data_IF_656349361329
#
_entry.id   IF_656349361329
#
_cell.length_a   1.000
_cell.length_b   1.000
_cell.length_c   1.000
_cell.angle_alpha   90.00
_cell.angle_beta   90.00
_cell.angle_gamma   90.00
#
_symmetry.space_group_name_H-M   'P 1'
#
loop_
_entity.id
_entity.type
_entity.pdbx_description
1 polymer ?
#
# COMPACT_ATOMS: atom_id res chain seq x y z
N UNK A 1 -42.47 5.17 9.51
CA UNK A 1 -40.91 5.13 10.24
C UNK A 1 -40.08 5.17 9.16
N UNK A 2 -39.18 5.97 9.81
CA UNK A 2 -37.82 6.83 9.05
C UNK A 2 -36.72 5.32 9.27
N UNK A 3 -36.31 5.26 8.23
CA UNK A 3 -35.87 3.97 7.41
C UNK A 3 -34.26 4.19 8.14
N UNK A 4 -33.58 3.66 8.47
CA UNK A 4 -31.84 3.97 8.87
C UNK A 4 -31.07 3.22 8.04
N UNK A 5 -30.42 4.07 6.93
CA UNK A 5 -29.14 4.20 6.50
C UNK A 5 -28.09 3.60 7.17
N UNK A 6 -27.57 2.56 7.00
CA UNK A 6 -25.82 2.36 7.14
C UNK A 6 -25.08 2.58 6.31
N UNK A 7 -24.06 3.29 7.06
CA UNK A 7 -22.93 3.76 5.61
C UNK A 7 -21.82 3.21 6.25
N UNK A 8 -20.54 2.56 5.62
CA UNK A 8 -19.09 2.25 5.65
C UNK A 8 -18.17 3.14 4.94
N UNK A 9 -17.11 3.56 5.12
CA UNK A 9 -16.00 4.26 4.02
C UNK A 9 -14.65 3.47 4.72
N UNK A 10 -13.93 3.35 3.73
CA UNK A 10 -12.67 2.73 4.35
C UNK A 10 -12.04 3.67 3.93
N UNK A 11 -10.88 4.17 4.75
CA UNK A 11 -10.02 5.22 5.17
C UNK A 11 -9.30 6.13 4.08
N UNK A 12 -9.40 4.48 2.85
CA UNK A 12 -8.76 4.79 1.09
C UNK A 12 -9.61 4.30 0.59
N UNK A 13 -10.46 4.35 -0.34
CA UNK A 13 -10.92 4.06 -1.89
C UNK A 13 -10.00 4.35 -2.59
N UNK A 14 -9.60 3.79 -3.97
CA UNK A 14 -9.21 3.59 -5.00
C UNK A 14 -10.18 3.31 -6.37
N UNK A 15 -10.56 4.48 -6.81
CA UNK A 15 -11.89 4.38 -8.03
C UNK A 15 -10.51 4.55 -9.60
N UNK A 16 -11.23 4.56 -10.18
CA UNK A 16 -10.45 4.36 -11.75
C UNK A 16 -11.42 5.12 -12.90
N UNK A 17 -12.56 5.56 -12.19
CA UNK A 17 -13.66 6.26 -12.80
C UNK A 17 -14.30 7.89 -12.75
N UNK A 18 -14.08 8.56 -13.87
CA UNK A 18 -14.07 10.11 -13.52
C UNK A 18 -15.10 10.73 -12.38
N UNK A 19 -16.32 9.92 -12.53
CA UNK A 19 -17.48 10.08 -11.95
C UNK A 19 -17.80 8.95 -10.77
N UNK A 20 -17.29 9.47 -9.25
CA UNK A 20 -17.70 8.95 -8.53
C UNK A 20 -19.00 8.85 -7.67
N UNK A 21 -19.45 7.94 -7.45
CA UNK A 21 -20.65 7.38 -6.95
C UNK A 21 -20.59 7.41 -5.29
N UNK A 22 -21.42 7.25 -4.58
CA UNK A 22 -20.89 6.62 -3.03
C UNK A 22 -20.90 4.74 -3.31
N UNK A 23 -21.43 4.16 -3.93
CA UNK A 23 -21.56 3.15 -4.39
C UNK A 23 -19.96 2.19 -4.90
N UNK A 24 -19.75 2.82 -5.24
CA UNK A 24 -17.42 2.76 -5.73
C UNK A 24 -17.12 3.17 -4.35
N UNK A 25 -17.22 4.01 -3.68
CA UNK A 25 -16.46 3.90 -2.58
C UNK A 25 -16.81 3.54 -1.30
N UNK A 26 -18.27 3.17 -0.74
CA UNK A 26 -18.71 2.88 0.73
C UNK A 26 -19.50 1.51 0.52
N UNK A 27 -19.71 1.31 1.60
CA UNK A 27 -20.76 0.01 2.33
C UNK A 27 -22.00 0.71 2.35
N UNK A 28 -22.65 0.04 1.72
CA UNK A 28 -24.36 0.71 1.96
C UNK A 28 -24.91 -0.47 2.45
N UNK A 29 -25.75 -0.26 3.28
CA UNK A 29 -26.91 -1.21 3.94
C UNK A 29 -28.02 -0.48 4.60
N UNK A 30 -29.52 -0.26 4.11
CA UNK A 30 -30.65 -0.31 4.63
C UNK A 30 -31.66 -1.75 4.28
N UNK A 31 -32.60 -1.34 5.21
CA UNK A 31 -33.33 -2.72 5.20
C UNK A 31 -34.25 -2.82 3.69
N UNK A 32 -34.88 -1.21 3.35
CA UNK A 32 -35.45 -1.32 2.14
C UNK A 32 -34.22 -1.45 0.92
N UNK A 33 -34.26 -2.08 0.29
CA UNK A 33 -33.57 -2.62 -1.10
C UNK A 33 -33.16 -1.24 -2.30
N UNK A 34 -34.58 -0.89 -2.23
CA UNK A 34 -34.97 0.35 -3.07
C UNK A 34 -33.95 1.85 -2.72
N UNK A 35 -34.07 1.98 -1.40
CA UNK A 35 -33.24 3.24 -0.67
C UNK A 35 -31.58 2.91 -1.14
N UNK A 36 -31.34 1.58 -0.32
CA UNK A 36 -29.97 1.47 -0.93
C UNK A 36 -29.45 0.93 -2.49
N UNK A 37 -30.10 1.27 -3.17
CA UNK A 37 -29.65 1.38 -4.54
C UNK A 37 -29.83 3.04 -4.86
N UNK A 38 -31.00 3.65 -4.45
CA UNK A 38 -30.86 4.94 -4.60
C UNK A 38 -29.50 5.48 -3.88
N UNK A 39 -28.70 5.24 -3.16
CA UNK A 39 -28.47 6.17 -2.08
C UNK A 39 -26.92 5.56 -3.16
N UNK A 40 -26.37 4.07 -2.97
CA UNK A 40 -25.20 3.56 -4.30
C UNK A 40 -25.04 4.93 -5.42
N UNK A 41 -26.11 5.08 -5.90
CA UNK A 41 -26.15 5.73 -7.13
C UNK A 41 -26.00 6.73 -7.17
N UNK A 42 -25.80 7.58 -5.81
CA UNK A 42 -25.93 9.40 -6.39
C UNK A 42 -24.41 9.45 -5.83
N UNK A 43 -24.13 10.62 -6.87
CA UNK A 43 -22.20 10.77 -7.71
C UNK A 43 -21.83 11.45 -6.40
N UNK A 44 -20.90 11.35 -5.88
CA UNK A 44 -20.11 11.85 -4.69
C UNK A 44 -19.05 12.89 -5.44
N UNK A 45 -18.70 12.69 -6.51
CA UNK A 45 -17.67 13.55 -6.53
C UNK A 45 -17.15 13.29 -8.41
N UNK A 46 -17.52 14.67 -9.35
CA UNK A 46 -16.59 14.31 -10.09
C UNK A 46 -15.26 14.60 -10.57
N UNK A 47 -14.28 13.94 -10.42
CA UNK A 47 -12.92 13.94 -10.64
C UNK A 47 -12.17 14.54 -12.07
N UNK A 48 -11.95 15.37 -12.46
CA UNK A 48 -11.28 15.38 -13.34
C UNK A 48 -9.87 14.81 -13.92
N UNK A 49 -10.41 14.22 -15.36
CA UNK A 49 -9.67 13.52 -16.16
C UNK A 49 -7.92 13.76 -16.44
N UNK A 50 -7.41 14.65 -15.67
CA UNK A 50 -5.94 15.12 -15.62
C UNK A 50 -5.00 14.40 -15.24
N UNK A 51 -5.37 13.76 -14.05
CA UNK A 51 -4.08 13.25 -13.20
C UNK A 51 -4.73 12.62 -12.48
N UNK A 52 -3.44 11.33 -11.57
CA UNK A 52 -3.94 10.53 -10.56
C UNK A 52 -3.99 11.34 -9.10
N UNK A 53 -4.92 11.85 -8.29
CA UNK A 53 -4.77 12.88 -7.44
C UNK A 53 -5.86 11.92 -6.28
N UNK A 54 -5.33 12.21 -5.20
CA UNK A 54 -6.08 11.77 -3.84
C UNK A 54 -7.08 13.06 -3.18
N UNK A 55 -8.35 12.59 -2.70
CA UNK A 55 -8.78 13.96 -2.57
C UNK A 55 -9.55 13.27 -1.33
N UNK A 56 -9.60 14.08 -0.10
CA UNK A 56 -10.21 14.10 1.08
C UNK A 56 -11.81 14.67 0.65
N UNK A 57 -12.37 13.50 1.62
CA UNK A 57 -14.17 14.01 1.72
C UNK A 57 -14.69 13.64 3.28
N UNK A 58 -15.21 14.33 3.88
CA UNK A 58 -15.65 14.31 4.89
C UNK A 58 -16.83 13.92 4.93
N UNK A 59 -17.14 12.26 5.91
CA UNK A 59 -18.63 11.90 5.95
C UNK A 59 -19.77 13.28 5.89
N UNK A 60 -19.65 14.73 6.45
CA UNK A 60 -20.82 15.35 6.70
C UNK A 60 -21.43 15.90 5.34
N UNK A 61 -20.44 15.99 4.63
CA UNK A 61 -20.74 16.14 2.95
C UNK A 61 -21.48 14.99 1.79
N UNK A 62 -21.07 13.49 2.51
CA UNK A 62 -22.26 12.74 2.09
C UNK A 62 -23.68 12.78 2.82
N UNK A 63 -23.30 13.01 4.31
CA UNK A 63 -24.75 13.35 4.64
C UNK A 63 -25.96 14.01 3.66
N UNK A 64 -25.13 15.28 3.22
CA UNK A 64 -25.85 15.92 3.05
C UNK A 64 -26.36 15.72 1.63
N UNK A 65 -25.37 14.84 0.83
CA UNK A 65 -25.80 14.69 -0.43
C UNK A 65 -26.94 13.82 -0.59
N UNK A 66 -26.85 12.48 0.69
CA UNK A 66 -28.16 11.93 0.99
C UNK A 66 -29.46 12.32 0.83
N UNK A 67 -29.11 13.10 2.59
CA UNK A 67 -30.70 14.12 2.37
C UNK A 67 -30.93 14.64 1.58
N UNK A 68 -30.06 15.23 0.54
CA UNK A 68 -30.72 16.36 -0.28
C UNK A 68 -31.76 15.10 -1.77
N UNK A 69 -31.06 13.95 -1.46
CA UNK A 69 -31.57 12.86 -3.04
C UNK A 69 -32.72 12.33 -2.25
N UNK A 70 -32.55 11.69 -0.61
CA UNK A 70 -33.55 11.19 0.26
C UNK A 70 -33.81 11.85 1.20
N UNK A 71 -34.98 12.05 1.24
CA UNK A 71 -35.57 13.24 2.42
C UNK A 71 -35.76 12.17 4.16
N UNK A 72 -36.29 11.24 3.88
CA UNK A 72 -37.08 10.59 4.98
C UNK A 72 -35.80 9.53 5.66
N UNK A 73 -34.83 9.76 4.96
CA UNK A 73 -34.14 8.62 5.84
C UNK A 73 -33.07 9.33 7.23
N UNK A 74 -32.98 8.31 8.11
CA UNK A 74 -32.09 8.38 8.91
C UNK A 74 -30.07 7.57 8.70
N UNK A 75 -29.54 8.15 8.84
CA UNK A 75 -28.15 7.87 8.07
C UNK A 75 -27.51 7.78 9.73
N UNK A 76 -26.85 6.38 9.33
CA UNK A 76 -25.58 5.95 10.76
C UNK A 76 -24.39 5.58 10.19
N UNK A 77 -23.28 6.35 10.46
CA UNK A 77 -21.96 6.28 10.06
C UNK A 77 -21.00 5.03 10.81
N UNK A 78 -21.15 4.14 10.54
CA UNK A 78 -20.06 3.33 11.24
C UNK A 78 -18.83 3.62 10.36
N UNK A 79 -17.92 3.93 11.14
CA UNK A 79 -16.28 3.72 9.96
C UNK A 79 -15.87 5.65 10.10
N UNK A 80 -14.57 5.44 9.29
CA UNK A 80 -13.87 6.99 9.46
C UNK A 80 -14.90 8.03 9.19
N UNK A 81 -14.64 9.05 10.58
CA UNK A 81 -15.05 10.22 10.06
C UNK A 81 -14.44 11.25 8.20
N UNK A 82 -13.55 11.12 7.41
CA UNK A 82 -12.95 11.17 7.03
C UNK A 82 -12.04 10.33 6.44
N UNK A 83 -12.30 10.21 4.68
CA UNK A 83 -11.71 9.01 3.86
C UNK A 83 -11.75 9.89 2.83
N UNK A 84 -10.29 9.46 1.78
CA UNK A 84 -9.56 9.88 0.74
C UNK A 84 -10.21 8.47 -0.22
N UNK A 85 -10.25 9.68 -1.25
CA UNK A 85 -10.80 8.98 -3.03
C UNK A 85 -9.49 9.23 -3.62
N UNK A 86 -8.70 7.88 -3.63
CA UNK A 86 -7.44 7.80 -4.65
C UNK A 86 -7.79 7.60 -6.29
N UNK A 87 -8.37 8.56 -6.95
CA UNK A 87 -8.35 8.60 -8.70
C UNK A 87 -6.65 8.26 -9.21
N UNK A 88 -6.88 7.09 -9.73
CA UNK A 88 -6.11 6.36 -10.75
C UNK A 88 -6.22 6.27 -11.98
N UNK A 89 -5.86 7.02 -12.91
CA UNK A 89 -5.87 7.36 -14.25
C UNK A 89 -5.67 5.23 -15.10
N UNK A 90 -6.39 4.89 -15.79
CA UNK A 90 -5.78 3.76 -16.47
C UNK A 90 -4.87 4.22 -17.48
N UNK A 91 -4.04 3.36 -17.27
CA UNK A 91 -2.78 3.64 -18.44
C UNK A 91 -2.39 2.59 -18.95
N UNK A 92 -2.25 2.50 -19.93
CA UNK A 92 -2.11 1.19 -20.97
C UNK A 92 -0.29 1.54 -20.70
N UNK A 93 0.10 0.41 -19.60
CA UNK A 93 1.50 0.77 -19.08
C UNK A 93 2.18 -0.19 -20.49
N UNK A 94 3.48 -0.07 -21.09
CA UNK A 94 4.34 -1.20 -21.58
C UNK A 94 4.81 -1.84 -20.72
N UNK A 95 4.57 -3.23 -21.10
CA UNK A 95 5.00 -3.92 -20.12
C UNK A 95 6.82 -4.45 -20.14
N UNK A 96 7.31 -3.59 -21.66
CA UNK A 96 8.50 -3.27 -21.48
C UNK A 96 8.87 -2.77 -21.09
N UNK A 97 8.84 -1.67 -20.86
CA UNK A 97 9.04 -0.18 -20.01
C UNK A 97 9.29 -0.69 -18.86
N UNK A 98 8.52 -1.73 -17.89
CA UNK A 98 7.86 -1.68 -16.66
C UNK A 98 8.93 -2.44 -15.90
N UNK A 99 9.69 -3.48 -17.31
CA UNK A 99 10.45 -4.85 -16.46
C UNK A 99 12.02 -3.91 -16.54
N UNK A 100 11.88 -3.39 -17.96
CA UNK A 100 13.44 -2.92 -17.64
C UNK A 100 13.73 -1.66 -16.97
N UNK A 101 12.42 -1.02 -16.06
CA UNK A 101 12.51 -0.10 -14.94
C UNK A 101 12.66 -0.94 -14.05
N UNK A 102 12.17 -1.86 -13.61
CA UNK A 102 12.38 -2.72 -12.40
C UNK A 102 13.60 -3.34 -12.53
N UNK A 103 14.30 -3.81 -13.82
CA UNK A 103 15.89 -4.65 -13.64
C UNK A 103 16.78 -3.12 -13.26
N UNK A 104 16.57 -2.27 -13.99
CA UNK A 104 17.14 -0.88 -13.35
C UNK A 104 17.44 -0.71 -12.47
N UNK A 105 16.20 -0.38 -11.38
CA UNK A 105 15.91 -0.40 -9.93
C UNK A 105 17.09 -1.56 -9.14
N UNK A 106 17.16 -2.73 -9.82
CA UNK A 106 17.58 -3.73 -8.99
C UNK A 106 19.32 -3.95 -9.48
N UNK A 107 19.78 -3.31 -10.38
CA UNK A 107 20.79 -3.61 -10.55
C UNK A 107 21.95 -2.03 -9.67
N UNK A 108 20.73 -0.76 -9.65
CA UNK A 108 21.19 0.05 -8.70
C UNK A 108 21.06 -0.50 -7.17
N UNK A 109 20.52 -1.48 -6.88
CA UNK A 109 20.40 -2.04 -5.35
C UNK A 109 21.53 -2.94 -5.13
N UNK A 110 21.76 -3.87 -6.16
CA UNK A 110 22.23 -4.90 -6.05
C UNK A 110 23.74 -4.13 -6.02
N UNK A 111 24.25 -2.77 -7.09
CA UNK A 111 25.54 -2.51 -7.12
C UNK A 111 26.12 -1.36 -5.59
N UNK A 112 24.63 -0.94 -5.12
CA UNK A 112 25.28 -0.59 -4.22
C UNK A 112 24.78 -1.35 -2.84
N UNK A 113 24.41 -2.53 -2.97
CA UNK A 113 24.70 -3.35 -1.62
C UNK A 113 25.78 -4.42 -1.69
N UNK A 114 26.32 -4.47 -3.25
CA UNK A 114 27.54 -5.11 -3.02
C UNK A 114 28.96 -3.74 -2.72
N UNK A 115 28.40 -2.50 -3.12
CA UNK A 115 29.89 -1.69 -2.85
C UNK A 115 29.94 -1.78 -1.02
N UNK A 116 28.69 -1.62 -0.46
CA UNK A 116 28.29 -1.23 1.46
C UNK A 116 28.94 -2.66 1.69
N UNK A 117 28.82 -3.94 1.06
CA UNK A 117 28.91 -5.13 1.96
C UNK A 117 31.14 -4.99 1.73
N UNK A 118 31.57 -4.84 0.15
CA UNK A 118 32.86 -4.11 0.29
C UNK A 118 33.58 -3.33 1.43
N UNK A 119 32.84 -2.38 1.44
CA UNK A 119 33.21 -1.54 2.50
C UNK A 119 33.32 -1.49 4.22
N UNK A 120 32.41 -2.40 4.73
CA UNK A 120 31.83 -2.64 5.64
C UNK A 120 32.96 -4.15 5.85
N UNK A 121 33.25 -4.61 5.02
CA UNK A 121 33.92 -6.10 4.83
C UNK A 121 35.23 -5.36 5.39
N UNK A 122 35.69 -4.68 4.14
CA UNK A 122 37.04 -3.55 4.87
C UNK A 122 37.36 -3.06 5.94
N UNK A 123 36.36 -2.47 6.42
CA UNK A 123 36.36 -2.20 7.90
C UNK A 123 36.73 -3.19 9.28
N UNK A 124 35.59 -3.97 8.88
CA UNK A 124 35.68 -4.91 10.15
C UNK A 124 36.67 -6.13 9.39
N UNK A 125 37.35 -6.21 8.52
CA UNK A 125 38.26 -7.84 8.13
C UNK A 125 37.43 -8.74 8.35
N UNK A 126 36.34 -8.49 7.87
CA UNK A 126 35.74 -9.99 7.72
C UNK A 126 36.37 -11.01 7.06
N UNK A 127 37.47 -10.91 5.97
CA UNK A 127 38.36 -12.20 5.45
C UNK A 127 38.66 -12.30 6.42
N UNK A 128 39.39 -11.78 7.29
CA UNK A 128 40.37 -12.46 8.52
C UNK A 128 39.76 -13.41 9.64
N UNK A 129 38.01 -13.10 9.49
CA UNK A 129 37.15 -13.61 10.33
C UNK A 129 36.92 -14.96 9.86
N UNK A 130 36.69 -15.06 8.52
CA UNK A 130 36.37 -16.22 7.35
C UNK A 130 37.55 -17.09 6.72
N UNK A 131 38.71 -16.68 7.58
CA UNK A 131 39.69 -17.60 7.21
C UNK A 131 40.68 -18.13 8.71
N UNK A 132 39.98 -17.66 9.99
CA UNK A 132 40.01 -17.91 11.35
C UNK A 132 38.81 -18.84 11.12
N UNK A 133 38.18 -19.10 11.06
CA UNK A 133 36.74 -20.16 10.60
C UNK A 133 36.91 -21.59 9.79
N UNK A 134 37.43 -20.96 8.98
CA UNK A 134 38.06 -21.99 8.08
C UNK A 134 38.68 -22.58 8.29
N UNK A 135 40.33 -22.18 9.34
CA UNK A 135 41.67 -22.91 9.75
C UNK A 135 40.71 -23.75 11.03
N UNK A 136 39.92 -23.17 11.51
CA UNK A 136 39.20 -23.99 12.99
C UNK A 136 38.43 -25.04 12.36
N UNK A 137 37.95 -25.10 11.10
CA UNK A 137 36.83 -26.36 11.01
C UNK A 137 37.62 -27.03 10.41
N UNK A 138 38.47 -26.61 9.12
CA UNK A 138 39.09 -27.94 8.35
C UNK A 138 40.44 -27.97 8.79
N UNK A 139 41.31 -27.28 9.35
CA UNK A 139 43.07 -27.34 9.52
C UNK A 139 43.75 -26.37 8.70
N UNK A 140 42.91 -25.66 7.50
CA UNK A 140 43.56 -25.43 6.79
C UNK A 140 42.72 -24.27 6.01
N UNK A 141 43.37 -23.26 4.93
CA UNK A 141 43.00 -22.24 4.24
C UNK A 141 42.19 -22.91 2.79
N UNK A 142 42.78 -23.71 2.24
CA UNK A 142 42.28 -24.41 0.46
C UNK A 142 40.91 -23.92 0.82
N UNK A 143 40.02 -24.53 1.74
CA UNK A 143 38.67 -24.48 1.45
C UNK A 143 37.97 -23.09 1.72
N UNK A 144 38.48 -21.87 2.00
CA UNK A 144 37.97 -20.20 2.37
C UNK A 144 37.15 -20.23 1.14
N UNK A 145 37.51 -20.54 -0.38
CA UNK A 145 36.45 -20.22 -1.21
C UNK A 145 35.04 -20.75 -1.01
N UNK A 146 35.02 -21.65 -0.99
CA UNK A 146 33.88 -22.96 -0.64
C UNK A 146 32.95 -22.39 0.73
N UNK A 147 33.24 -21.92 1.85
CA UNK A 147 33.39 -21.37 3.04
C UNK A 147 32.48 -19.86 2.68
N UNK A 148 33.01 -18.79 1.89
CA UNK A 148 32.46 -17.64 1.42
C UNK A 148 31.37 -17.85 0.31
N UNK A 149 31.63 -19.10 -0.68
CA UNK A 149 30.65 -18.88 -1.64
C UNK A 149 29.33 -19.40 -1.26
N UNK A 150 29.20 -20.39 0.00
CA UNK A 150 28.19 -21.16 0.71
C UNK A 150 27.82 -20.09 1.68
N UNK A 151 28.26 -19.26 2.01
CA UNK A 151 27.89 -18.15 2.87
C UNK A 151 26.79 -17.44 2.40
N UNK A 152 27.00 -16.63 1.15
CA UNK A 152 27.16 -15.80 0.56
C UNK A 152 25.64 -16.50 -0.39
N UNK A 153 25.15 -17.94 -0.76
CA UNK A 153 24.14 -18.47 -1.23
C UNK A 153 23.42 -18.88 0.09
N UNK A 154 23.89 -18.96 1.19
CA UNK A 154 23.11 -19.04 2.79
C UNK A 154 21.91 -18.13 2.84
N UNK A 155 23.04 -16.53 2.84
CA UNK A 155 22.60 -15.66 3.10
C UNK A 155 21.22 -15.55 2.15
N UNK A 156 21.58 -15.71 0.99
CA UNK A 156 20.73 -15.01 -0.47
C UNK A 156 19.09 -15.94 -0.14
N UNK A 157 19.37 -17.64 0.14
CA UNK A 157 18.44 -18.49 0.51
C UNK A 157 17.64 -17.59 2.07
N UNK A 158 18.00 -17.44 2.71
CA UNK A 158 17.70 -16.91 3.46
C UNK A 158 16.84 -15.85 3.85
N UNK A 159 17.29 -14.14 3.04
CA UNK A 159 16.48 -13.44 2.68
C UNK A 159 15.41 -13.59 2.31
N UNK A 160 15.37 -14.55 1.31
CA UNK A 160 14.28 -15.11 0.34
C UNK A 160 13.76 -15.52 1.34
N UNK A 161 13.86 -16.75 1.71
CA UNK A 161 12.63 -17.11 3.03
C UNK A 161 12.26 -16.63 4.07
N UNK A 162 12.91 -15.87 4.12
CA UNK A 162 12.38 -14.52 5.58
C UNK A 162 11.68 -13.80 4.80
N UNK A 163 11.51 -13.39 3.51
CA UNK A 163 10.61 -11.94 2.85
C UNK A 163 9.36 -12.87 2.48
N UNK A 164 9.56 -14.43 2.32
CA UNK A 164 8.33 -15.36 2.40
C UNK A 164 8.21 -14.84 0.24
N UNK A 165 9.17 -14.89 -0.27
CA UNK A 165 9.37 -14.07 -2.04
C UNK A 165 10.06 -15.41 -2.69
N UNK A 166 9.15 -16.71 -2.80
CA UNK A 166 9.25 -17.69 -3.49
C UNK A 166 8.79 -17.85 -5.08
N UNK A 167 9.34 -17.14 -6.09
CA UNK A 167 8.00 -16.78 -7.32
C UNK A 167 6.57 -15.76 -6.78
N UNK A 168 6.31 -16.99 -7.83
CA UNK A 168 4.41 -16.49 -7.46
C UNK A 168 3.41 -16.88 -6.73
N UNK A 169 4.26 -17.70 -5.50
CA UNK A 169 3.36 -18.30 -4.30
C UNK A 169 4.46 -18.17 -3.08
N UNK A 170 3.14 -17.10 -2.51
CA UNK A 170 3.41 -17.44 -0.89
C UNK A 170 3.67 -18.88 -0.24
N UNK A 171 4.94 -18.86 0.52
CA UNK A 171 5.01 -20.18 1.22
C UNK A 171 3.92 -19.97 2.01
N UNK A 172 3.54 -18.97 3.09
CA UNK A 172 2.39 -18.44 4.04
C UNK A 172 1.44 -17.81 3.41
N UNK A 173 0.22 -17.88 4.32
CA UNK A 173 -0.88 -16.95 4.10
C UNK A 173 -0.65 -15.75 4.81
N UNK A 174 -0.26 -15.49 6.11
CA UNK A 174 0.29 -14.64 6.62
C UNK A 174 0.89 -13.40 5.87
N UNK A 175 0.66 -11.85 6.31
CA UNK A 175 1.69 -11.19 5.76
C UNK A 175 3.28 -10.98 5.82
N UNK A 176 4.05 -10.68 5.41
CA UNK A 176 5.63 -10.91 5.68
C UNK A 176 5.69 -9.62 6.64
N UNK A 177 6.93 -9.36 6.95
CA UNK A 177 6.75 -8.47 8.13
C UNK A 177 7.31 -6.91 6.62
N UNK A 178 7.70 -7.53 6.15
CA UNK A 178 7.39 -5.98 5.21
C UNK A 178 6.12 -5.80 4.85
N UNK A 179 5.58 -6.14 4.47
CA UNK A 179 3.70 -6.62 3.70
C UNK A 179 3.40 -5.45 5.35
N UNK A 180 3.68 -5.83 6.49
CA UNK A 180 3.16 -5.33 7.76
C UNK A 180 3.41 -3.58 7.81
N UNK A 181 4.85 -3.95 7.58
CA UNK A 181 5.42 -2.51 7.60
C UNK A 181 4.79 -1.64 6.60
N UNK A 182 4.82 -1.86 5.57
CA UNK A 182 4.30 -1.26 4.41
C UNK A 182 2.99 -0.60 4.72
N UNK A 183 2.06 -1.38 4.98
CA UNK A 183 0.47 -1.15 5.29
C UNK A 183 0.24 -0.22 6.55
N UNK A 184 1.15 -0.28 7.75
CA UNK A 184 1.26 0.51 8.84
C UNK A 184 2.39 1.86 7.92
N UNK A 185 3.10 2.11 7.23
CA UNK A 185 3.36 3.37 6.14
C UNK A 185 2.11 4.05 5.37
N UNK A 186 1.86 3.17 5.11
CA UNK A 186 0.06 3.43 3.84
C UNK A 186 -0.70 4.07 5.06
N UNK A 187 -1.00 3.47 6.05
CA UNK A 187 -2.30 3.89 7.28
C UNK A 187 -1.45 5.61 8.08
N UNK A 188 -0.30 5.16 8.11
CA UNK A 188 0.47 6.91 8.68
C UNK A 188 0.18 7.82 7.77
N UNK A 189 1.02 7.76 6.29
CA UNK A 189 0.55 8.40 5.58
C UNK A 189 -0.73 8.94 5.08
N UNK A 190 -2.04 8.19 5.00
CA UNK A 190 -3.19 8.74 4.92
C UNK A 190 -3.68 9.30 6.02
N UNK A 191 -3.49 9.38 7.21
CA UNK A 191 -3.49 10.06 8.35
C UNK A 191 -2.93 11.31 8.06
N UNK A 192 -1.91 11.23 8.02
CA UNK A 192 -0.88 12.70 7.48
C UNK A 192 -1.47 13.65 6.30
N UNK A 193 -2.36 12.96 5.49
CA UNK A 193 -2.97 13.48 3.97
C UNK A 193 -4.48 14.10 4.78
N UNK A 194 -5.04 13.31 5.82
CA UNK A 194 -6.52 14.07 5.89
C UNK A 194 -6.07 15.17 6.97
N UNK A 195 -5.20 15.11 7.71
CA UNK A 195 -4.59 16.01 8.98
C UNK A 195 -4.05 17.36 8.54
N UNK A 196 -3.85 17.36 6.78
CA UNK A 196 -3.14 18.31 6.30
C UNK A 196 -3.83 18.85 5.63
N UNK A 197 -4.62 17.92 4.37
CA UNK A 197 -6.55 18.40 4.24
C UNK A 197 -7.19 19.76 5.37
N UNK A 198 -7.47 19.02 6.16
CA UNK A 198 -8.26 19.30 7.42
C UNK A 198 -7.68 21.30 7.60
N UNK A 199 -6.29 21.32 8.09
CA UNK A 199 -5.82 22.64 8.06
C UNK A 199 -5.66 23.23 6.93
N UNK A 200 -5.36 22.87 5.90
CA UNK A 200 -5.66 23.61 4.23
C UNK A 200 -6.65 23.80 4.02
N UNK A 201 -7.90 23.31 4.29
CA UNK A 201 -9.10 23.69 4.11
C UNK A 201 -9.71 22.98 3.00
N UNK A 202 -8.75 22.11 2.54
CA UNK A 202 -9.06 21.47 1.05
C UNK A 202 -9.68 20.29 1.23
N UNK A 203 -10.25 20.45 2.26
CA UNK A 203 -11.41 19.09 2.65
C UNK A 203 -12.96 19.18 2.17
N UNK A 204 -13.31 18.37 1.28
CA UNK A 204 -14.53 18.13 1.05
C UNK A 204 -15.83 18.03 1.86
N UNK A 205 -15.84 18.92 2.45
CA UNK A 205 -17.18 19.44 3.73
C UNK A 205 -18.26 20.37 3.79
N UNK A 206 -19.00 20.36 4.31
CA UNK A 206 -20.14 21.45 3.95
C UNK A 206 -19.79 22.61 4.98
N UNK A 207 -20.17 23.47 3.71
CA UNK A 207 -20.12 24.89 4.27
C UNK A 207 -21.06 25.70 4.86
#
# INVERSE_FOLDING_TARGET
MNETVYISFPKNTQVNTARVSIGDCASVWCEDAHITARVKAITLANVPDVRSRRYVFSIMKVIELIKKEVADVEINSVGESDFIISYKKPQKRSLILEYAKIVFIGLIVFCGGAFAIIAYGNDVDINSVMESVCTFVTGDNNWLWVLQSSYCIGLGAGIIIFYNHIGRRKYEKDPTPLEVEMRLYEDDANTAIINESAREAKEQDVK
#
